data_IF_886954184423
#
_entry.id   IF_886954184423
#
_cell.length_a   1.000
_cell.length_b   1.000
_cell.length_c   1.000
_cell.angle_alpha   90.00
_cell.angle_beta   90.00
_cell.angle_gamma   90.00
#
_symmetry.space_group_name_H-M   'P 1'
#
loop_
_entity.id
_entity.type
_entity.pdbx_description
1 polymer ?
#
# COMPACT_ATOMS: atom_id res chain seq x y z
N UNK A 1 31.51 4.23 0.97
CA UNK A 1 31.26 5.74 1.43
C UNK A 1 32.44 6.06 2.17
N UNK A 2 33.39 5.57 2.21
CA UNK A 2 35.08 5.82 3.39
C UNK A 2 35.72 6.76 2.64
N UNK A 3 35.44 7.62 1.40
CA UNK A 3 36.56 8.45 0.66
C UNK A 3 35.64 10.11 0.77
N UNK A 4 34.21 10.13 1.66
CA UNK A 4 33.11 11.11 1.64
C UNK A 4 33.99 12.19 2.53
N UNK A 5 34.20 11.48 3.88
CA UNK A 5 34.77 12.54 4.93
C UNK A 5 36.06 13.44 4.49
N UNK A 6 36.99 12.43 3.98
CA UNK A 6 38.09 13.21 2.91
C UNK A 6 37.80 14.32 2.30
N UNK A 7 36.98 13.65 1.60
CA UNK A 7 36.80 14.66 0.16
C UNK A 7 36.09 16.21 0.14
N UNK A 8 35.21 15.82 1.85
CA UNK A 8 34.40 16.77 2.14
C UNK A 8 35.71 17.88 3.04
N UNK A 9 36.37 17.31 3.89
CA UNK A 9 37.10 17.97 4.30
C UNK A 9 38.39 18.63 3.43
N UNK A 10 38.77 18.27 2.58
CA UNK A 10 39.18 18.94 1.38
C UNK A 10 38.81 20.19 0.71
N UNK A 11 37.04 19.73 0.23
CA UNK A 11 35.97 20.99 -0.23
C UNK A 11 36.36 22.04 0.83
N UNK A 12 35.86 21.74 2.05
CA UNK A 12 35.54 22.47 2.95
C UNK A 12 36.77 23.79 3.46
N UNK A 13 37.73 23.16 3.00
CA UNK A 13 39.36 23.84 3.29
C UNK A 13 39.52 25.13 2.13
N UNK A 14 38.77 24.57 0.77
CA UNK A 14 38.95 25.67 -0.40
C UNK A 14 37.65 26.92 -0.30
N UNK A 15 36.95 26.26 0.01
CA UNK A 15 35.66 26.95 0.29
C UNK A 15 34.77 27.73 1.18
N UNK A 16 35.48 27.34 2.18
CA UNK A 16 34.53 27.76 3.86
C UNK A 16 35.32 28.80 4.24
N UNK A 17 34.37 29.88 3.94
CA UNK A 17 35.23 31.17 4.54
C UNK A 17 34.56 31.57 6.07
N UNK A 18 35.32 31.48 6.70
CA UNK A 18 35.43 32.20 8.43
C UNK A 18 34.17 33.13 8.57
N UNK A 19 33.28 33.05 9.05
CA UNK A 19 31.97 34.10 9.10
C UNK A 19 32.66 35.51 9.80
N UNK A 20 32.41 36.96 9.74
CA UNK A 20 32.76 37.90 10.08
C UNK A 20 32.67 38.17 11.49
N UNK A 21 30.99 37.45 12.03
CA UNK A 21 30.56 37.46 13.41
C UNK A 21 30.78 35.87 13.50
N UNK A 22 30.79 35.59 14.93
CA UNK A 22 30.87 34.49 15.10
C UNK A 22 29.52 33.52 16.15
N UNK A 23 29.22 34.51 15.93
CA UNK A 23 27.64 34.53 16.76
C UNK A 23 26.35 33.52 15.98
N UNK A 24 25.93 32.54 16.87
CA UNK A 24 24.82 32.00 16.40
C UNK A 24 22.86 32.93 16.23
N UNK A 25 23.53 32.70 14.63
CA UNK A 25 22.53 33.71 13.80
C UNK A 25 21.17 32.68 14.22
N UNK A 26 21.51 31.54 14.36
CA UNK A 26 19.92 30.45 14.67
C UNK A 26 18.83 30.55 15.59
N UNK A 27 17.65 30.61 15.31
CA UNK A 27 16.46 30.66 15.87
C UNK A 27 16.50 29.25 16.72
N UNK A 28 16.71 29.28 17.68
CA UNK A 28 16.25 28.17 18.60
C UNK A 28 14.61 27.46 18.29
N UNK A 29 14.17 26.23 17.72
CA UNK A 29 12.99 26.14 17.99
C UNK A 29 12.25 26.06 18.93
N UNK A 30 11.21 26.77 19.70
CA UNK A 30 10.20 26.75 20.40
C UNK A 30 9.69 25.49 21.56
N UNK A 31 9.84 25.29 22.46
CA UNK A 31 9.85 23.78 22.58
C UNK A 31 10.51 22.75 22.42
N UNK A 32 10.03 20.91 22.67
CA UNK A 32 10.73 20.31 22.31
C UNK A 32 10.44 19.36 21.09
N UNK A 33 10.96 19.75 20.30
CA UNK A 33 10.90 19.21 18.84
C UNK A 33 11.75 17.24 18.86
N UNK A 34 10.55 16.69 18.22
CA UNK A 34 11.06 15.14 18.29
C UNK A 34 11.15 14.99 17.31
N UNK A 35 12.69 15.27 16.88
CA UNK A 35 13.38 15.14 15.65
C UNK A 35 12.87 13.67 14.51
N UNK A 36 13.03 12.74 15.65
CA UNK A 36 13.24 11.23 15.17
C UNK A 36 12.00 11.19 14.51
N UNK A 37 10.64 11.84 15.01
CA UNK A 37 9.74 12.02 14.50
C UNK A 37 9.49 12.66 13.27
N UNK A 38 10.13 13.71 12.93
CA UNK A 38 10.32 14.61 12.27
C UNK A 38 10.90 14.25 10.81
N UNK A 39 12.05 13.46 11.21
CA UNK A 39 12.82 12.67 10.31
C UNK A 39 12.14 11.72 9.72
N UNK A 40 11.08 10.71 9.91
CA UNK A 40 10.61 9.99 9.92
C UNK A 40 10.59 9.45 8.45
N UNK A 41 10.81 8.54 7.78
CA UNK A 41 9.92 7.89 6.18
C UNK A 41 8.80 7.43 6.74
N UNK A 42 8.01 8.72 5.76
CA UNK A 42 6.69 8.21 5.54
C UNK A 42 5.99 7.50 4.34
N UNK A 43 5.00 7.20 4.52
CA UNK A 43 4.16 6.27 3.61
C UNK A 43 3.05 5.83 3.88
N UNK A 44 1.86 6.09 2.94
CA UNK A 44 0.49 5.74 3.21
C UNK A 44 0.46 4.08 3.23
N UNK A 45 -0.55 3.72 3.33
CA UNK A 45 -0.74 2.81 3.94
C UNK A 45 -2.46 2.13 4.12
N UNK A 46 -3.02 1.12 3.45
CA UNK A 46 -4.54 0.86 4.26
C UNK A 46 -4.53 -0.15 5.10
N UNK A 47 -4.59 0.44 6.26
CA UNK A 47 -5.18 -1.17 7.00
C UNK A 47 -5.92 -2.30 6.61
N UNK A 48 -6.32 -3.23 7.47
CA UNK A 48 -7.04 -4.17 7.63
C UNK A 48 -8.51 -4.10 8.68
N UNK A 49 -9.19 -4.50 8.43
CA UNK A 49 -10.40 -4.98 9.15
C UNK A 49 -9.89 -5.19 10.61
N UNK A 50 -8.97 -5.24 10.68
CA UNK A 50 -8.37 -5.69 12.73
C UNK A 50 -7.35 -4.00 12.71
N UNK A 51 -7.19 -3.17 12.17
CA UNK A 51 -6.48 -2.36 12.40
C UNK A 51 -4.82 -2.49 11.77
N UNK A 52 -4.60 -3.83 11.47
CA UNK A 52 -3.01 -4.19 11.14
C UNK A 52 -2.36 -3.93 9.45
N UNK A 53 -1.13 -3.54 9.36
CA UNK A 53 -0.62 -2.84 8.07
C UNK A 53 0.44 -4.18 7.92
N UNK A 54 0.72 -4.39 6.73
CA UNK A 54 1.71 -4.74 6.09
C UNK A 54 2.25 -3.79 5.98
N UNK A 55 3.94 -4.14 6.60
CA UNK A 55 5.28 -2.46 5.84
C UNK A 55 6.27 -3.41 5.80
N UNK A 56 7.55 -3.08 4.75
CA UNK A 56 8.67 -3.90 4.46
C UNK A 56 8.68 -5.20 4.88
N UNK A 57 7.53 -5.85 4.01
CA UNK A 57 7.48 -7.35 4.40
C UNK A 57 6.87 -7.77 5.84
N UNK A 58 6.97 -7.30 6.58
CA UNK A 58 6.71 -7.54 8.16
C UNK A 58 4.97 -7.07 8.26
N UNK A 59 4.76 -7.84 9.64
CA UNK A 59 3.11 -6.99 9.91
C UNK A 59 3.18 -6.62 11.57
N UNK A 60 2.33 -5.28 11.42
CA UNK A 60 2.12 -4.41 12.57
C UNK A 60 1.45 -4.38 13.08
N UNK A 61 1.24 -4.59 14.44
CA UNK A 61 -0.11 -4.38 14.79
C UNK A 61 -0.66 -2.83 16.10
N UNK A 62 -1.21 -2.33 16.03
CA UNK A 62 -1.45 -1.24 17.15
C UNK A 62 -0.73 -1.99 18.70
N UNK A 63 0.13 -0.98 19.49
CA UNK A 63 0.16 -1.41 20.74
C UNK A 63 -0.61 -1.23 21.57
N UNK A 64 -1.49 -0.20 21.24
CA UNK A 64 -2.69 0.15 22.33
C UNK A 64 -4.31 -0.46 21.75
N UNK A 65 -4.76 -0.66 22.61
CA UNK A 65 -6.31 -1.19 22.31
C UNK A 65 -7.22 -0.39 21.35
N UNK A 66 -6.87 0.67 20.74
CA UNK A 66 -7.15 1.72 19.79
C UNK A 66 -6.82 1.14 18.69
N UNK A 67 -7.16 -0.26 18.20
CA UNK A 67 -6.88 -1.02 16.98
C UNK A 67 -8.55 -0.82 15.87
N UNK A 68 -9.69 -0.35 16.73
CA UNK A 68 -10.98 0.42 16.20
C UNK A 68 -10.66 1.48 15.20
N UNK A 69 -10.06 2.29 15.79
CA UNK A 69 -9.83 3.79 15.31
C UNK A 69 -9.22 4.19 13.75
N UNK A 70 -8.39 2.75 14.05
CA UNK A 70 -7.17 2.83 12.96
C UNK A 70 -8.18 1.30 11.26
N UNK A 71 -9.00 0.53 12.01
CA UNK A 71 -9.78 -0.24 10.87
C UNK A 71 -10.14 0.20 9.69
N UNK A 72 -10.13 -0.39 8.39
CA UNK A 72 -10.00 0.01 6.93
C UNK A 72 -9.61 1.68 6.71
N UNK A 73 -8.89 2.36 7.24
CA UNK A 73 -8.68 3.26 7.04
C UNK A 73 -7.14 3.79 6.09
N UNK A 74 -6.92 4.85 5.55
CA UNK A 74 -5.76 5.32 5.09
C UNK A 74 -4.69 6.05 6.37
N UNK A 75 -3.99 5.16 6.79
CA UNK A 75 -2.84 5.82 7.62
C UNK A 75 -1.48 6.10 7.17
N UNK A 76 -0.83 6.84 7.78
CA UNK A 76 0.50 7.40 7.67
C UNK A 76 1.55 6.08 8.20
N UNK A 77 2.12 5.70 8.02
CA UNK A 77 3.08 5.15 8.30
C UNK A 77 4.61 5.47 8.60
N UNK A 78 4.82 5.75 9.98
CA UNK A 78 6.29 6.91 9.94
C UNK A 78 7.59 5.82 10.87
N UNK A 79 8.31 5.39 9.75
CA UNK A 79 9.42 4.87 10.27
C UNK A 79 10.66 5.72 11.00
N UNK A 80 11.09 5.02 11.74
CA UNK A 80 12.08 6.52 13.05
C UNK A 80 13.06 5.82 12.16
N UNK A 81 14.40 6.37 12.50
CA UNK A 81 16.01 6.61 12.30
C UNK A 81 16.40 5.04 12.85
N UNK A 82 16.02 5.15 14.11
CA UNK A 82 15.97 3.74 14.83
C UNK A 82 14.89 2.18 14.48
N UNK A 83 14.24 2.63 13.72
CA UNK A 83 13.67 1.37 12.93
C UNK A 83 12.36 1.14 13.70
N UNK A 84 11.85 2.20 14.50
CA UNK A 84 10.12 2.14 15.23
C UNK A 84 9.38 2.40 14.31
N UNK A 85 8.34 2.15 14.24
CA UNK A 85 7.06 2.07 13.18
C UNK A 85 5.99 2.76 14.18
N UNK A 86 5.67 3.94 13.71
CA UNK A 86 4.65 4.48 14.14
C UNK A 86 3.35 4.45 13.22
N UNK A 87 1.68 4.38 13.51
CA UNK A 87 0.81 4.68 12.79
C UNK A 87 0.60 5.83 13.25
N UNK A 88 -0.15 6.82 11.95
CA UNK A 88 -0.54 8.48 12.51
C UNK A 88 -2.09 7.94 11.44
N UNK A 89 -2.90 8.33 12.18
CA UNK A 89 -4.24 8.46 11.64
C UNK A 89 -4.54 9.88 12.36
N UNK A 90 -5.63 11.07 11.82
CA UNK A 90 -6.07 11.79 12.17
C UNK A 90 -5.78 12.44 13.40
N UNK A 91 -4.41 12.85 13.05
CA UNK A 91 -3.70 13.42 13.88
C UNK A 91 -2.96 12.84 15.41
N UNK A 92 -3.46 11.50 15.29
CA UNK A 92 -3.34 10.35 16.54
C UNK A 92 -1.93 9.63 15.92
N UNK A 93 -1.28 9.54 16.88
CA UNK A 93 0.22 8.80 16.90
C UNK A 93 0.12 8.03 17.41
N UNK A 94 0.37 6.45 17.01
CA UNK A 94 -0.23 5.15 17.61
C UNK A 94 1.61 4.49 17.42
N UNK A 95 2.09 3.98 18.55
CA UNK A 95 2.86 2.99 18.15
C UNK A 95 2.39 1.39 17.77
N UNK A 96 3.31 1.07 16.89
CA UNK A 96 3.02 -0.29 15.96
C UNK A 96 4.13 -1.36 16.66
N UNK A 97 3.08 -2.37 16.98
CA UNK A 97 4.01 -3.81 17.29
C UNK A 97 4.25 -4.80 16.09
N UNK A 98 5.47 -5.35 15.69
CA UNK A 98 5.75 -5.78 14.67
C UNK A 98 5.42 -7.47 15.78
N UNK A 99 3.98 -7.86 14.61
CA UNK A 99 3.95 -9.43 15.54
C UNK A 99 4.02 -10.42 14.09
N UNK A 100 4.69 -11.46 14.67
CA UNK A 100 5.71 -12.69 13.93
C UNK A 100 4.24 -13.39 12.90
N UNK A 101 4.45 -13.27 11.48
CA UNK A 101 3.70 -13.85 10.46
C UNK A 101 3.45 -15.19 10.90
N UNK A 102 3.01 -16.38 11.22
CA UNK A 102 2.82 -17.58 11.35
C UNK A 102 3.37 -17.74 10.21
N UNK A 103 4.28 -18.75 10.48
CA UNK A 103 4.94 -19.15 9.28
C UNK A 103 3.98 -20.44 8.58
N UNK A 104 3.45 -19.71 7.22
CA UNK A 104 2.51 -20.24 6.64
C UNK A 104 3.48 -21.37 6.23
N UNK A 105 3.22 -22.72 7.15
CA UNK A 105 3.62 -24.45 6.67
C UNK A 105 3.40 -24.30 5.18
N UNK A 106 4.14 -24.18 4.67
CA UNK A 106 4.36 -24.59 3.08
C UNK A 106 3.34 -25.73 2.28
N UNK A 107 2.01 -25.17 2.03
CA UNK A 107 1.13 -26.36 1.99
C UNK A 107 1.02 -27.22 0.90
N UNK A 108 2.54 -28.26 0.82
CA UNK A 108 2.27 -29.02 -0.14
C UNK A 108 1.92 -30.11 1.16
N UNK A 109 1.89 -30.41 2.36
CA UNK A 109 1.10 -31.63 3.21
C UNK A 109 -0.01 -31.13 3.59
N UNK A 110 -0.47 -30.09 3.25
CA UNK A 110 -1.99 -29.60 3.68
C UNK A 110 -2.71 -29.62 2.23
N UNK A 111 -1.92 -29.54 1.16
CA UNK A 111 -2.92 -29.76 -0.20
C UNK A 111 -2.85 -31.40 -0.33
N UNK A 112 -2.22 -32.39 0.15
CA UNK A 112 -1.87 -33.96 0.41
C UNK A 112 -3.70 -34.35 1.08
N UNK A 113 -3.96 -33.55 2.06
CA UNK A 113 -5.07 -33.94 2.20
C UNK A 113 -6.14 -32.82 1.99
N UNK A 114 -6.42 -32.64 0.47
CA UNK A 114 -7.80 -31.84 0.11
C UNK A 114 -8.19 -33.57 -0.80
N UNK A 115 -9.07 -33.91 -0.39
CA UNK A 115 -10.00 -35.16 -0.76
C UNK A 115 -9.61 -34.42 -2.40
N UNK A 116 -8.92 -35.24 -3.40
CA UNK A 116 -9.14 -35.25 -4.53
C UNK A 116 -10.45 -34.59 -5.19
N UNK A 117 -10.55 -33.61 -5.37
CA UNK A 117 -11.45 -33.24 -5.98
C UNK A 117 -11.14 -33.18 -7.79
N UNK A 118 -11.40 -34.55 -8.23
CA UNK A 118 -11.32 -35.06 -9.47
C UNK A 118 -11.86 -33.72 -10.02
N UNK A 119 -10.53 -33.17 -11.42
CA UNK A 119 -10.94 -32.41 -12.13
C UNK A 119 -12.30 -32.09 -12.65
N UNK A 120 -13.41 -31.51 -11.62
CA UNK A 120 -15.03 -31.52 -11.99
C UNK A 120 -14.70 -30.76 -13.36
N UNK A 121 -15.65 -31.17 -14.23
CA UNK A 121 -15.45 -30.98 -15.44
C UNK A 121 -16.47 -29.50 -15.67
N UNK A 122 -16.27 -28.31 -16.03
CA UNK A 122 -17.05 -27.77 -15.77
C UNK A 122 -18.07 -27.26 -16.45
N UNK A 123 -19.11 -27.07 -15.99
CA UNK A 123 -20.39 -27.65 -16.04
C UNK A 123 -20.55 -26.74 -17.84
N UNK A 124 -21.18 -27.73 -18.54
CA UNK A 124 -21.53 -27.54 -20.27
C UNK A 124 -22.76 -27.10 -20.27
N UNK A 125 -23.54 -26.20 -20.74
CA UNK A 125 -24.73 -26.29 -20.56
C UNK A 125 -25.14 -26.73 -22.13
N UNK A 126 -26.63 -27.04 -21.74
CA UNK A 126 -27.58 -28.03 -22.89
C UNK A 126 -27.19 -27.41 -24.42
N UNK A 127 -26.81 -28.37 -25.45
CA UNK A 127 -26.98 -27.77 -26.56
C UNK A 127 -27.83 -26.53 -27.41
N UNK A 128 -29.22 -26.67 -26.79
CA UNK A 128 -30.14 -26.02 -27.11
C UNK A 128 -30.00 -24.43 -26.53
N UNK A 129 -29.02 -24.27 -25.34
CA UNK A 129 -28.83 -23.22 -24.75
C UNK A 129 -28.52 -21.87 -25.32
N UNK A 130 -29.38 -20.97 -25.45
CA UNK A 130 -29.48 -19.58 -25.98
C UNK A 130 -28.14 -19.11 -25.90
N UNK A 131 -27.27 -18.88 -24.77
CA UNK A 131 -26.48 -18.54 -24.80
C UNK A 131 -24.86 -19.41 -25.32
N UNK A 132 -24.71 -20.67 -25.92
CA UNK A 132 -24.29 -21.37 -26.97
C UNK A 132 -24.48 -21.13 -28.25
N UNK A 133 -25.08 -20.57 -28.36
CA UNK A 133 -25.69 -19.68 -30.04
C UNK A 133 -24.69 -18.52 -30.57
N UNK A 134 -23.20 -19.29 -31.22
CA UNK A 134 -22.37 -18.14 -31.71
C UNK A 134 -23.03 -16.86 -31.98
N UNK A 135 -22.41 -15.84 -31.91
CA UNK A 135 -22.95 -14.78 -32.81
C UNK A 135 -22.61 -14.87 -34.16
N UNK A 136 -24.27 -14.72 -34.84
CA UNK A 136 -24.32 -14.69 -36.11
C UNK A 136 -23.84 -13.60 -36.87
N UNK A 137 -22.57 -14.00 -37.74
CA UNK A 137 -22.42 -12.78 -38.31
C UNK A 137 -23.26 -12.37 -39.12
N UNK A 138 -24.19 -11.43 -39.10
CA UNK A 138 -24.63 -10.89 -39.64
C UNK A 138 -24.24 -10.04 -41.10
N UNK A 139 -23.80 -10.88 -42.16
CA UNK A 139 -23.58 -10.35 -43.71
C UNK A 139 -24.84 -9.64 -44.17
N UNK A 140 -25.03 -8.78 -45.32
CA UNK A 140 -26.10 -8.45 -46.37
C UNK A 140 -27.28 -7.87 -45.19
N UNK A 141 -27.31 -6.50 -45.76
CA UNK A 141 -28.78 -5.77 -46.01
C UNK A 141 -29.97 -6.05 -46.61
N UNK A 142 -30.86 -5.81 -46.40
CA UNK A 142 -32.45 -5.11 -47.05
C UNK A 142 -33.03 -4.24 -46.14
N UNK A 143 -32.77 -3.09 -47.04
CA UNK A 143 -33.59 -2.23 -46.40
C UNK A 143 -34.60 -2.04 -47.19
N UNK A 144 -36.08 -2.22 -46.77
CA UNK A 144 -37.00 -1.99 -47.17
C UNK A 144 -37.99 -0.83 -46.84
N UNK A 145 -37.63 0.32 -47.06
CA UNK A 145 -39.20 1.84 -46.35
C UNK A 145 -40.49 1.19 -46.69
N UNK A 146 -41.23 0.76 -46.11
CA UNK A 146 -42.66 0.91 -46.18
C UNK A 146 -42.98 1.27 -45.08
N UNK A 147 -44.06 2.21 -44.76
CA UNK A 147 -45.09 2.31 -43.85
C UNK A 147 -45.55 3.74 -44.23
N UNK A 148 -46.71 3.66 -45.50
CA UNK A 148 -47.75 4.75 -45.41
C UNK A 148 -48.61 4.93 -44.14
N UNK A 149 -48.25 5.71 -43.55
CA UNK A 149 -49.16 6.50 -42.59
C UNK A 149 -50.05 7.25 -43.15
N UNK A 150 -51.22 7.23 -43.67
CA UNK A 150 -52.20 7.98 -43.74
C UNK A 150 -53.43 8.11 -42.67
N UNK A 151 -53.45 9.25 -42.35
CA UNK A 151 -54.93 9.93 -41.45
C UNK A 151 -55.28 10.88 -41.61
N UNK A 152 -56.52 10.68 -41.72
CA UNK A 152 -57.87 11.26 -42.25
C UNK A 152 -58.21 12.54 -41.30
#
# INVERSE_FOLDING_TARGET
NEVLPKLIARHNRKFAVTPAEGEDVYVKPEGKVDLDFLFARRESRRTDHGGMISYGGRRYVPAADDCLGMAQTTVEVRETSTGRIWGVSKGRRIEMKEVESQKRVDSDEASAKKRKSGLVKAHKPAPDHPWRRGVVKRQGYHSTCRDKCTFA
#
